data_IF_071173879930
#
_entry.id   IF_071173879930
#
_cell.length_a   1.000
_cell.length_b   1.000
_cell.length_c   1.000
_cell.angle_alpha   90.00
_cell.angle_beta   90.00
_cell.angle_gamma   90.00
#
_symmetry.space_group_name_H-M   'P 1'
#
loop_
_entity.id
_entity.type
_entity.pdbx_description
1 polymer ?
#
# COMPACT_ATOMS: atom_id res chain seq x y z
N UNK A 1 -3.27 8.83 -26.38
CA UNK A 1 -1.82 9.65 -26.17
C UNK A 1 -1.63 8.74 -24.89
N UNK A 2 -0.74 7.85 -24.69
CA UNK A 2 0.08 7.48 -23.78
C UNK A 2 1.36 8.02 -22.99
N UNK A 3 1.38 8.77 -22.29
CA UNK A 3 2.68 9.67 -22.46
C UNK A 3 3.37 8.59 -21.11
N UNK A 4 4.27 7.47 -21.87
CA UNK A 4 5.51 6.53 -21.16
C UNK A 4 6.64 8.05 -21.47
N UNK A 5 7.01 8.09 -20.14
CA UNK A 5 7.99 8.80 -19.97
C UNK A 5 9.23 7.95 -19.64
N UNK A 6 9.74 7.68 -21.16
CA UNK A 6 10.90 6.76 -20.98
C UNK A 6 11.85 7.33 -19.53
N UNK A 7 11.97 5.90 -18.50
CA UNK A 7 12.55 6.14 -17.52
C UNK A 7 11.93 6.33 -16.04
N UNK A 8 10.27 6.29 -16.35
CA UNK A 8 10.36 6.13 -14.93
C UNK A 8 9.38 4.91 -14.34
N UNK A 9 8.93 4.86 -13.35
CA UNK A 9 8.13 3.32 -12.60
C UNK A 9 7.85 3.73 -11.55
N UNK A 10 6.39 3.14 -11.85
CA UNK A 10 5.33 3.38 -10.33
C UNK A 10 5.19 2.20 -9.82
N UNK A 11 5.42 2.55 -8.49
CA UNK A 11 4.93 1.74 -7.63
C UNK A 11 3.93 1.90 -6.47
N UNK A 12 3.08 0.81 -6.24
CA UNK A 12 1.74 1.15 -4.91
C UNK A 12 2.22 0.09 -3.81
N UNK A 13 2.57 -0.23 -2.78
CA UNK A 13 2.92 -0.77 -1.57
C UNK A 13 1.20 -0.44 -0.77
N UNK A 14 1.12 -1.40 -0.43
CA UNK A 14 0.12 -1.72 0.92
C UNK A 14 0.78 -3.01 1.89
N UNK A 15 0.75 -2.69 3.00
CA UNK A 15 1.07 -2.86 4.42
C UNK A 15 -0.19 -3.72 5.85
N UNK A 16 -0.34 -4.55 5.77
CA UNK A 16 -0.67 -5.15 7.09
C UNK A 16 0.69 -5.99 7.52
N UNK A 17 1.05 -4.99 9.08
CA UNK A 17 1.28 -5.67 10.16
C UNK A 17 1.12 -6.20 10.97
N UNK A 18 1.21 -6.86 11.99
CA UNK A 18 0.58 -7.53 13.62
C UNK A 18 1.45 -7.66 14.21
N UNK A 19 1.47 -6.71 15.66
CA UNK A 19 2.36 -6.83 16.67
C UNK A 19 1.95 -6.88 18.09
N UNK A 20 2.61 -6.78 19.09
CA UNK A 20 2.28 -6.74 20.21
C UNK A 20 2.72 -5.74 20.99
N UNK A 21 2.07 -4.77 22.08
CA UNK A 21 2.59 -3.89 23.00
C UNK A 21 1.92 -3.98 24.04
N UNK A 22 2.68 -4.12 25.33
CA UNK A 22 1.65 -4.46 26.68
C UNK A 22 1.15 -5.60 26.66
N UNK A 23 1.12 -6.71 26.09
CA UNK A 23 0.28 -7.91 25.83
C UNK A 23 -1.56 -7.61 25.03
N UNK A 24 -1.13 -6.38 24.36
CA UNK A 24 -2.29 -5.90 23.60
C UNK A 24 -2.08 -6.43 22.19
N UNK A 25 -2.59 -7.13 21.25
CA UNK A 25 -2.65 -7.36 20.00
C UNK A 25 -2.88 -5.97 19.00
N UNK A 26 -2.03 -5.18 18.12
CA UNK A 26 -2.72 -4.45 17.13
C UNK A 26 -2.12 -4.70 15.36
N UNK A 27 -2.99 -3.91 14.56
CA UNK A 27 -2.63 -4.24 13.77
C UNK A 27 -2.31 -3.14 12.77
N UNK A 28 -0.83 -3.10 12.53
CA UNK A 28 -0.67 -1.59 11.53
C UNK A 28 -1.16 -1.84 9.94
N UNK A 29 -1.56 -0.74 9.51
CA UNK A 29 -1.73 -0.74 7.68
C UNK A 29 -1.15 0.61 7.16
N UNK A 30 -0.38 0.23 6.56
CA UNK A 30 -0.47 1.69 5.46
C UNK A 30 -0.01 1.35 4.15
N UNK A 31 -0.15 2.50 2.86
CA UNK A 31 0.16 2.26 1.74
C UNK A 31 0.53 3.78 1.25
N UNK A 32 1.62 3.25 0.65
CA UNK A 32 2.76 3.90 -0.19
C UNK A 32 2.52 3.97 -1.95
N UNK A 33 2.80 5.54 -2.40
CA UNK A 33 2.50 5.33 -3.31
C UNK A 33 4.40 6.04 -3.87
N UNK A 34 4.84 4.82 -4.86
CA UNK A 34 6.20 5.98 -5.50
C UNK A 34 6.77 5.91 -6.54
N UNK A 35 7.24 7.06 -7.24
CA UNK A 35 7.79 7.30 -8.32
C UNK A 35 9.23 7.16 -8.26
N UNK A 36 9.92 5.99 -8.99
CA UNK A 36 11.39 5.91 -9.49
C UNK A 36 11.74 6.83 -10.91
N UNK A 37 12.94 7.03 -10.71
CA UNK A 37 13.25 7.85 -12.12
C UNK A 37 15.03 7.34 -11.59
N UNK A 38 15.88 7.82 -13.15
CA UNK A 38 17.23 7.03 -13.16
C UNK A 38 17.94 7.79 -12.24
N UNK A 39 17.33 9.35 -11.50
CA UNK A 39 18.15 10.33 -10.65
C UNK A 39 17.43 10.23 -9.18
N UNK A 40 15.78 9.92 -9.25
CA UNK A 40 15.43 9.97 -7.59
C UNK A 40 14.34 9.17 -7.59
N UNK A 41 14.24 8.90 -6.15
CA UNK A 41 12.98 8.10 -5.97
C UNK A 41 12.04 9.20 -5.23
N UNK A 42 10.64 9.23 -5.15
CA UNK A 42 9.98 10.34 -4.62
C UNK A 42 8.82 8.84 -4.14
N UNK A 43 8.07 9.19 -2.57
CA UNK A 43 7.80 8.56 -2.21
C UNK A 43 6.28 9.39 -1.64
N UNK A 44 5.42 9.28 -1.65
CA UNK A 44 4.03 9.85 -1.34
C UNK A 44 3.27 8.79 -0.14
N UNK A 45 3.77 8.85 1.11
CA UNK A 45 2.35 8.23 2.39
C UNK A 45 1.15 8.68 2.10
N UNK A 46 0.34 7.70 2.16
CA UNK A 46 -1.39 7.47 2.18
C UNK A 46 -1.80 8.34 3.58
N UNK A 47 -1.36 7.25 4.51
CA UNK A 47 -1.95 7.14 5.99
C UNK A 47 -0.93 6.09 6.80
N UNK A 48 -0.82 5.90 7.95
CA UNK A 48 -0.70 5.00 8.72
C UNK A 48 -2.04 4.84 9.75
N UNK A 49 -2.66 3.39 9.87
CA UNK A 49 -3.40 3.44 10.37
C UNK A 49 -3.35 2.30 11.75
N UNK A 50 -3.87 2.69 13.16
CA UNK A 50 -3.64 1.46 13.99
C UNK A 50 -4.72 1.07 14.69
N UNK A 51 -4.78 -0.37 14.70
CA UNK A 51 -6.27 -0.58 14.87
C UNK A 51 -5.86 -2.10 16.17
N UNK A 52 -6.44 -1.85 17.27
CA UNK A 52 -6.70 -2.69 18.33
C UNK A 52 -7.24 -4.52 17.33
N UNK A 53 -6.68 -4.95 18.16
CA UNK A 53 -6.98 -6.44 17.58
C UNK A 53 -8.38 -7.02 17.66
N UNK A 54 -8.58 -6.72 18.95
CA UNK A 54 -10.16 -6.95 19.50
C UNK A 54 -11.37 -5.86 18.90
N UNK A 55 -10.93 -4.64 18.26
CA UNK A 55 -12.25 -3.89 17.83
C UNK A 55 -11.57 -4.03 16.33
N UNK A 56 -10.98 -4.93 15.95
CA UNK A 56 -10.64 -4.90 13.99
C UNK A 56 -11.99 -5.73 13.39
N UNK A 57 -12.43 -5.20 12.33
CA UNK A 57 -12.76 -5.97 11.64
C UNK A 57 -12.71 -7.54 11.01
N UNK A 58 -13.52 -8.50 11.20
CA UNK A 58 -13.27 -9.74 10.49
C UNK A 58 -12.18 -10.01 9.18
N UNK A 59 -12.64 -9.06 8.62
CA UNK A 59 -11.82 -8.41 7.16
C UNK A 59 -10.71 -8.58 7.12
N UNK A 60 -10.32 -7.68 8.58
CA UNK A 60 -9.02 -7.09 8.70
C UNK A 60 -7.88 -8.16 9.86
N UNK A 61 -8.53 -8.94 10.58
CA UNK A 61 -8.47 -9.55 11.21
C UNK A 61 -7.82 -11.24 10.14
N UNK A 62 -8.35 -11.30 8.75
CA UNK A 62 -8.33 -12.34 8.41
C UNK A 62 -7.39 -11.99 7.08
N UNK A 63 -7.01 -10.71 7.16
CA UNK A 63 -6.31 -10.53 6.08
C UNK A 63 -4.39 -10.82 6.36
N UNK A 64 -3.78 -11.52 5.12
CA UNK A 64 -2.63 -11.63 5.30
C UNK A 64 -1.61 -10.95 6.12
N UNK A 65 -0.59 -11.48 7.11
CA UNK A 65 0.48 -10.21 7.80
C UNK A 65 1.42 -9.97 6.86
N UNK A 66 1.17 -9.31 6.19
CA UNK A 66 2.07 -9.02 4.95
C UNK A 66 2.25 -8.03 4.33
N UNK A 67 3.30 -7.54 3.86
CA UNK A 67 3.70 -6.55 2.52
C UNK A 67 3.52 -6.89 1.06
N UNK A 68 2.38 -6.11 0.61
CA UNK A 68 2.70 -6.19 -0.88
C UNK A 68 3.07 -4.97 -1.83
N UNK A 69 4.12 -5.51 -2.43
CA UNK A 69 4.51 -4.24 -3.57
C UNK A 69 4.35 -4.21 -5.08
N UNK A 70 3.18 -3.03 -5.45
CA UNK A 70 3.00 -3.41 -7.46
C UNK A 70 3.94 -2.81 -7.76
N UNK A 71 4.32 -3.17 -9.23
CA UNK A 71 4.76 -2.65 -10.37
C UNK A 71 3.37 -2.31 -10.77
N UNK A 72 2.99 -0.74 -11.16
CA UNK A 72 1.72 0.12 -11.59
C UNK A 72 1.97 0.44 -12.83
N UNK A 73 1.07 0.67 -13.86
CA UNK A 73 1.25 1.80 -14.96
C UNK A 73 1.10 3.24 -14.67
N UNK A 74 1.52 3.99 -15.17
CA UNK A 74 1.21 5.63 -14.64
C UNK A 74 0.09 5.75 -14.13
N UNK A 75 -0.84 5.50 -15.16
CA UNK A 75 -2.55 5.62 -15.10
C UNK A 75 -3.30 5.28 -13.95
N UNK A 76 -2.63 3.60 -13.55
CA UNK A 76 -3.17 3.50 -12.46
C UNK A 76 -2.66 4.02 -10.74
N UNK A 77 -1.37 4.65 -11.16
CA UNK A 77 -0.94 5.02 -10.17
C UNK A 77 -1.94 6.79 -9.96
N UNK A 78 -1.82 7.00 -10.69
CA UNK A 78 -2.72 8.86 -10.91
C UNK A 78 -4.39 8.49 -10.32
N UNK A 79 -4.66 7.43 -10.87
CA UNK A 79 -6.18 7.05 -9.83
C UNK A 79 -5.76 6.38 -8.71
N UNK A 80 -4.61 5.71 -8.44
CA UNK A 80 -4.66 5.54 -6.61
C UNK A 80 -4.26 6.88 -5.81
N UNK A 81 -3.70 7.71 -6.35
CA UNK A 81 -3.31 9.33 -5.77
C UNK A 81 -4.47 9.72 -5.59
N UNK A 82 -5.33 9.47 -6.19
CA UNK A 82 -6.18 10.66 -6.60
C UNK A 82 -7.02 10.17 -5.12
N UNK A 83 -7.16 8.48 -5.04
CA UNK A 83 -8.31 7.87 -4.48
C UNK A 83 -7.46 8.02 -2.42
N UNK A 84 -6.17 8.12 -3.19
CA UNK A 84 -5.75 8.14 -1.71
C UNK A 84 -5.91 9.47 -0.72
N UNK A 85 -6.18 10.76 -1.79
CA UNK A 85 -6.61 12.54 -1.06
C UNK A 85 -8.19 11.93 -0.60
N UNK A 86 -8.93 10.94 -0.89
CA UNK A 86 -9.98 10.94 -0.97
C UNK A 86 -10.43 9.98 0.25
N UNK A 87 -10.47 8.83 -0.03
CA UNK A 87 -10.49 7.91 0.77
C UNK A 87 -9.26 6.71 0.99
N UNK A 88 -8.18 6.87 1.71
CA UNK A 88 -6.91 6.36 2.25
C UNK A 88 -7.15 4.75 2.66
N UNK A 89 -8.05 4.65 3.25
CA UNK A 89 -8.22 3.62 3.69
C UNK A 89 -8.57 2.32 3.22
N UNK A 90 -9.49 2.78 1.74
CA UNK A 90 -9.85 1.75 0.39
C UNK A 90 -7.95 0.98 0.17
N UNK A 91 -7.17 1.87 0.29
CA UNK A 91 -6.10 1.34 -0.46
C UNK A 91 -5.67 0.20 0.59
N UNK A 92 -5.83 0.22 2.02
CA UNK A 92 -5.32 -0.78 2.53
C UNK A 92 -5.58 -2.30 2.16
N UNK A 93 -6.82 -2.54 0.94
CA UNK A 93 -7.75 -3.34 0.78
C UNK A 93 -7.55 -3.60 -0.87
N UNK A 94 -7.49 -2.99 -1.87
CA UNK A 94 -7.48 -2.97 -2.82
C UNK A 94 -6.53 -3.76 -3.69
N UNK A 95 -6.40 -4.58 -4.09
CA UNK A 95 -5.57 -5.26 -5.54
C UNK A 95 -5.62 -4.64 -6.56
N UNK A 96 -4.27 -3.39 -7.08
CA UNK A 96 -4.70 -2.63 -8.32
C UNK A 96 -4.48 -3.53 -9.66
N UNK A 97 -4.43 -3.20 -10.72
CA UNK A 97 -3.85 -3.72 -12.03
C UNK A 97 -2.54 -3.20 -12.10
N UNK A 98 -1.91 -4.54 -11.69
CA UNK A 98 -0.49 -4.30 -11.79
C UNK A 98 0.38 -4.84 -12.72
N UNK A 99 1.44 -4.59 -13.06
CA UNK A 99 2.45 -5.47 -13.74
C UNK A 99 3.10 -6.10 -13.33
N UNK A 100 3.90 -6.31 -12.37
CA UNK A 100 4.27 -6.82 -10.84
C UNK A 100 4.14 -7.15 -9.87
N UNK A 101 3.76 -7.89 -8.87
CA UNK A 101 3.64 -8.35 -7.61
C UNK A 101 4.88 -8.98 -6.75
N UNK A 102 5.03 -8.26 -5.80
CA UNK A 102 5.75 -9.13 -4.93
C UNK A 102 5.51 -9.00 -3.54
N UNK A 103 4.88 -9.96 -2.91
CA UNK A 103 5.01 -10.12 -1.69
C UNK A 103 5.76 -10.71 -0.33
N UNK A 104 5.82 -9.70 0.44
CA UNK A 104 7.00 -10.33 1.92
C UNK A 104 5.48 -10.64 3.00
N UNK A 105 6.07 -12.29 3.61
CA UNK A 105 5.08 -12.17 5.20
C UNK A 105 5.73 -11.31 5.84
N UNK A 106 5.06 -11.06 6.79
CA UNK A 106 5.52 -9.94 7.94
C UNK A 106 5.82 -11.25 9.25
N UNK A 107 6.97 -10.59 10.08
CA UNK A 107 7.11 -11.59 10.77
C UNK A 107 6.51 -11.54 12.31
#
# INVERSE_FOLDING_TARGET
>A
MSLFVKGRSYYFTRVKDIHAEDGTVYITLFARLIVKTAAKTKTTWVEIEEVNWEQASEKLRTMPNSMYTYGISESVFLELLRVSTICHKELYFLTPIYLTKNRVQMK
#
